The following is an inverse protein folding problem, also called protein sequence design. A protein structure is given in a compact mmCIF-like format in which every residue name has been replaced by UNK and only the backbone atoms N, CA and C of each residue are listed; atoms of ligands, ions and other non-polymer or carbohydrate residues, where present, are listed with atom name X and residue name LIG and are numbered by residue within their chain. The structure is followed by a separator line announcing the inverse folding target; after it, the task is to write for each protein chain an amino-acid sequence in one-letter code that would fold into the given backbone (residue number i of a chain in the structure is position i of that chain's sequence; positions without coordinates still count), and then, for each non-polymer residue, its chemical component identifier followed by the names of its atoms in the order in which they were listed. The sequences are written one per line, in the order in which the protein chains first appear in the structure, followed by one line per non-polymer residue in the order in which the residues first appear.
data_IF_901719821643
#
_entry.id   IF_901719821643
#
_cell.length_a   1.000
_cell.length_b   1.000
_cell.length_c   1.000
_cell.angle_alpha   90.00
_cell.angle_beta   90.00
_cell.angle_gamma   90.00
#
_symmetry.space_group_name_H-M   'P 1'
#
loop_
_entity.id
_entity.type
_entity.pdbx_description
1 polymer ?
#
# COMPACT_ATOMS: atom_id res chain seq x y z
N UNK A 1 9.61 0.39 9.96
CA UNK A 1 8.83 -0.35 9.75
C UNK A 1 7.87 -1.12 11.03
N UNK A 2 8.63 -2.17 11.84
CA UNK A 2 7.97 -2.95 12.84
C UNK A 2 6.64 -1.64 13.59
N UNK A 3 7.24 -0.71 13.98
CA UNK A 3 6.35 0.51 14.12
C UNK A 3 4.81 0.45 13.29
N UNK A 4 5.12 0.66 11.99
CA UNK A 4 4.11 0.46 11.02
C UNK A 4 3.40 -0.69 11.07
N UNK A 5 4.08 -1.40 10.99
CA UNK A 5 3.28 -2.81 11.08
C UNK A 5 2.57 -2.94 12.27
N UNK A 6 2.94 -3.00 13.53
CA UNK A 6 2.28 -3.55 14.51
C UNK A 6 1.64 -1.83 15.05
N UNK A 7 1.22 -0.90 14.98
CA UNK A 7 0.93 0.09 15.43
C UNK A 7 -0.56 0.82 14.35
N UNK A 8 0.10 0.53 12.96
CA UNK A 8 -0.78 1.04 12.00
C UNK A 8 -1.38 0.44 11.53
N UNK A 9 -0.40 -0.92 10.65
CA UNK A 9 -1.04 -1.90 9.85
C UNK A 9 -1.62 -2.62 10.28
N UNK A 10 -1.30 -3.53 11.60
CA UNK A 10 -2.29 -4.41 12.21
C UNK A 10 -3.63 -4.30 12.57
N UNK A 11 -3.67 -2.97 13.54
CA UNK A 11 -4.92 -2.45 13.81
C UNK A 11 -5.76 -1.97 12.89
N UNK A 12 -4.93 -1.59 11.82
CA UNK A 12 -6.23 -1.25 10.67
C UNK A 12 -6.68 -2.44 9.83
N UNK A 13 -5.99 -3.34 9.19
CA UNK A 13 -6.13 -4.59 9.15
C UNK A 13 -7.15 -5.43 9.46
N UNK A 14 -7.21 -5.27 10.44
CA UNK A 14 -7.79 -6.18 11.66
C UNK A 14 -9.32 -5.71 11.50
N UNK A 15 -9.61 -4.70 11.68
CA UNK A 15 -11.03 -3.56 11.38
C UNK A 15 -11.43 -4.08 10.35
N UNK A 16 -10.19 -2.99 8.81
CA UNK A 16 -11.51 -3.53 7.99
C UNK A 16 -11.91 -4.35 7.37
N UNK A 17 -10.75 -5.68 7.60
CA UNK A 17 -11.33 -6.84 7.05
C UNK A 17 -12.16 -7.63 7.75
N UNK A 18 -12.08 -7.61 9.14
CA UNK A 18 -13.11 -7.63 9.90
C UNK A 18 -14.93 -7.10 9.47
N UNK A 19 -14.79 -6.05 9.27
CA UNK A 19 -15.98 -5.49 9.11
C UNK A 19 -16.54 -5.62 7.49
N UNK A 20 -15.44 -5.79 6.69
CA UNK A 20 -15.92 -6.36 5.48
C UNK A 20 -15.96 -7.96 5.58
N UNK A 21 -15.29 -9.11 6.86
CA UNK A 21 -15.77 -10.15 6.56
C UNK A 21 -17.46 -10.47 7.13
N UNK A 22 -17.57 -9.73 8.15
CA UNK A 22 -18.92 -9.89 8.86
C UNK A 22 -20.06 -9.40 7.85
N UNK A 23 -19.60 -7.90 6.93
CA UNK A 23 -20.83 -7.70 6.28
C UNK A 23 -21.04 -8.98 4.73
N UNK A 24 -20.19 -9.63 5.16
CA UNK A 24 -20.46 -10.87 3.90
C UNK A 24 -20.79 -12.45 4.85
N UNK A 25 -20.77 -12.14 6.13
CA UNK A 25 -20.96 -12.97 6.83
C UNK A 25 -22.32 -13.99 6.23
N UNK A 26 -21.85 -15.43 5.95
CA UNK A 26 -22.83 -16.44 5.62
C UNK A 26 -23.62 -16.14 4.10
N UNK A 27 -22.88 -15.10 3.30
CA UNK A 27 -23.41 -15.38 1.99
C UNK A 27 -22.82 -16.56 1.47
N UNK A 28 -22.70 -17.53 0.83
CA UNK A 28 -21.76 -18.59 0.27
C UNK A 28 -22.02 -18.17 -1.47
N UNK A 29 -22.60 -17.54 -1.88
CA UNK A 29 -23.18 -17.69 -3.49
C UNK A 29 -21.45 -17.14 -3.98
N UNK A 30 -21.62 -17.67 -5.29
CA UNK A 30 -20.29 -17.03 -5.98
C UNK A 30 -20.35 -15.92 -6.34
N UNK A 31 -21.48 -15.25 -6.66
CA UNK A 31 -22.08 -13.80 -6.48
C UNK A 31 -21.32 -12.96 -5.40
N UNK A 32 -21.35 -13.06 -4.51
CA UNK A 32 -20.91 -13.18 -2.68
C UNK A 32 -19.69 -12.84 -2.37
N UNK A 33 -18.90 -13.89 -3.46
CA UNK A 33 -17.65 -14.13 -3.04
C UNK A 33 -16.88 -13.28 -4.14
N UNK A 34 -17.65 -12.90 -4.82
CA UNK A 34 -17.06 -12.02 -6.38
C UNK A 34 -16.79 -10.65 -5.45
N UNK A 35 -18.36 -10.32 -5.19
CA UNK A 35 -18.48 -9.09 -4.77
C UNK A 35 -17.76 -8.80 -3.09
N UNK A 36 -17.54 -9.73 -2.50
CA UNK A 36 -16.68 -9.82 -1.27
C UNK A 36 -15.17 -8.81 -1.86
N UNK A 37 -14.74 -9.55 -2.74
CA UNK A 37 -13.31 -9.29 -3.66
C UNK A 37 -13.13 -8.25 -4.31
N UNK A 38 -14.60 -7.77 -4.93
CA UNK A 38 -14.19 -6.08 -5.04
C UNK A 38 -14.35 -5.02 -4.15
N UNK A 39 -15.50 -5.04 -2.97
CA UNK A 39 -15.23 -4.25 -1.75
C UNK A 39 -14.20 -4.37 -1.20
N UNK A 40 -13.20 -5.28 -0.89
CA UNK A 40 -12.18 -5.59 -0.82
C UNK A 40 -10.97 -4.38 -1.81
N UNK A 41 -11.16 -5.05 -2.99
CA UNK A 41 -9.85 -3.86 -3.87
C UNK A 41 -10.37 -2.42 -3.79
N UNK A 42 -11.53 -2.01 -4.18
CA UNK A 42 -12.52 -0.81 -3.99
C UNK A 42 -12.33 -0.21 -2.70
N UNK A 43 -12.50 -0.71 -1.42
CA UNK A 43 -12.48 -0.01 -0.33
C UNK A 43 -11.38 -0.27 0.56
N UNK A 44 -11.35 -1.30 1.00
CA UNK A 44 -9.89 -1.81 2.15
C UNK A 44 -8.76 -1.18 1.09
N UNK A 45 -8.62 -1.98 0.06
CA UNK A 45 -7.19 -1.39 -0.32
C UNK A 45 -6.58 -0.26 -0.57
N UNK A 46 -7.90 0.97 -1.12
CA UNK A 46 -7.24 2.06 -0.91
C UNK A 46 -7.17 2.73 0.01
N UNK A 47 -7.77 2.54 1.31
CA UNK A 47 -7.47 3.21 2.55
C UNK A 47 -6.22 2.41 3.48
N UNK A 48 -5.96 1.15 3.01
CA UNK A 48 -4.52 0.42 3.46
C UNK A 48 -3.19 1.26 2.69
N UNK A 49 -3.49 1.78 1.23
CA UNK A 49 -2.27 1.98 0.59
C UNK A 49 -2.77 3.87 1.17
N UNK A 50 -3.48 4.43 1.13
CA UNK A 50 -3.66 5.68 2.10
C UNK A 50 -2.65 5.78 3.29
N UNK A 51 -2.80 4.92 4.27
CA UNK A 51 -2.19 4.48 5.49
C UNK A 51 -0.99 4.12 5.00
N UNK A 52 -0.49 3.48 4.60
CA UNK A 52 0.59 3.17 4.27
C UNK A 52 1.89 4.24 3.62
N UNK A 53 1.24 4.95 2.37
CA UNK A 53 2.29 5.80 1.91
C UNK A 53 1.84 7.09 3.26
N UNK A 54 0.94 7.76 3.39
CA UNK A 54 0.82 8.41 4.67
C UNK A 54 2.14 8.29 5.93
N UNK A 55 1.96 6.89 6.65
CA UNK A 55 3.28 6.62 7.63
C UNK A 55 4.41 6.28 7.05
N UNK A 56 4.91 6.11 5.68
CA UNK A 56 6.23 6.47 5.33
C UNK A 56 6.72 7.83 5.10
N UNK A 57 5.59 8.38 4.75
CA UNK A 57 5.57 10.01 4.60
C UNK A 57 6.42 10.33 5.72
N UNK A 58 5.55 10.43 7.20
CA UNK A 58 6.34 10.65 8.67
C UNK A 58 7.26 9.86 8.74
N UNK A 59 7.29 8.58 8.15
CA UNK A 59 8.86 7.90 9.17
C UNK A 59 9.83 8.63 8.32
N UNK A 60 10.02 9.26 7.26
CA UNK A 60 10.59 9.83 6.53
C UNK A 60 11.03 11.03 6.57
N UNK A 61 10.14 11.43 7.71
CA UNK A 61 10.56 13.15 8.63
C UNK A 61 9.49 13.74 7.68
N UNK A 62 8.64 13.92 6.81
CA UNK A 62 7.54 14.68 6.26
C UNK A 62 6.48 15.51 7.71
N UNK A 63 7.30 16.67 7.47
CA UNK A 63 7.00 17.79 8.69
C UNK A 63 5.40 18.39 8.46
N UNK A 64 4.85 18.67 7.37
CA UNK A 64 3.62 19.18 7.40
C UNK A 64 2.42 18.73 7.01
N UNK A 65 1.62 18.46 6.83
CA UNK A 65 0.37 17.88 6.65
C UNK A 65 0.18 17.98 4.36
N UNK A 66 0.66 19.07 3.84
CA UNK A 66 1.01 19.29 2.34
C UNK A 66 2.12 18.28 2.16
N UNK A 67 3.17 17.69 2.70
CA UNK A 67 4.30 16.69 1.85
C UNK A 67 3.58 15.55 2.46
N UNK A 68 2.83 14.95 3.32
CA UNK A 68 2.03 14.14 3.08
C UNK A 68 1.52 13.88 2.15
N UNK A 69 0.41 14.70 2.09
CA UNK A 69 -0.78 14.60 0.98
C UNK A 69 -0.38 14.61 -0.11
N UNK A 70 0.99 15.42 -0.95
CA UNK A 70 1.70 15.31 -1.99
C UNK A 70 2.08 13.78 -2.30
N UNK A 71 2.83 13.25 -0.92
CA UNK A 71 3.48 11.60 -1.38
C UNK A 71 2.36 10.47 -1.29
N UNK A 72 1.31 11.02 -0.99
CA UNK A 72 0.04 10.03 -1.07
C UNK A 72 -0.26 10.36 -2.60
N UNK A 73 -0.53 11.63 -2.64
CA UNK A 73 -1.14 11.74 -4.28
C UNK A 73 -0.44 11.24 -5.64
N UNK A 74 1.06 11.01 -5.11
CA UNK A 74 2.47 10.70 -5.95
C UNK A 74 2.27 9.31 -6.18
N UNK A 75 2.10 8.66 -5.22
CA UNK A 75 2.38 7.36 -4.95
C UNK A 75 1.09 6.60 -4.83
N UNK A 76 0.38 7.47 -4.66
CA UNK A 76 -1.18 6.18 -4.02
C UNK A 76 -1.14 5.38 -5.72
N UNK A 77 -1.46 5.83 -7.01
CA UNK A 77 -1.73 5.35 -8.53
C UNK A 77 -0.40 4.49 -8.54
N UNK A 78 0.53 4.58 -8.16
CA UNK A 78 1.53 3.71 -8.48
C UNK A 78 1.33 2.20 -7.36
N UNK A 79 0.79 2.77 -6.42
CA UNK A 79 0.87 1.45 -5.28
C UNK A 79 -0.37 0.62 -5.41
N UNK A 80 -1.41 1.29 -5.79
CA UNK A 80 -2.71 0.78 -5.07
C UNK A 80 -2.54 -0.19 -6.85
N UNK A 81 -2.17 0.10 -7.92
CA UNK A 81 -2.24 -0.57 -9.51
C UNK A 81 -1.32 -2.27 -9.18
N UNK A 82 0.07 -1.85 -8.86
CA UNK A 82 0.64 -3.23 -8.42
C UNK A 82 -0.61 -4.16 -7.48
N UNK A 83 -0.66 -3.58 -6.18
CA UNK A 83 -2.09 -4.10 -5.37
C UNK A 83 -2.38 -5.18 -6.03
N UNK A 84 -3.40 -4.50 -7.24
CA UNK A 84 -4.65 -4.39 -8.02
C UNK A 84 -4.13 -5.89 -8.72
N UNK A 85 -2.83 -6.15 -9.31
CA UNK A 85 -2.47 -6.87 -10.57
C UNK A 85 -2.09 -8.10 -9.40
N UNK A 86 -0.83 -7.91 -9.01
CA UNK A 86 -0.09 -8.41 -7.55
C UNK A 86 -1.34 -9.75 -7.31
N UNK A 87 -2.47 -8.90 -6.17
CA UNK A 87 -3.12 -9.80 -5.60
C UNK A 87 -3.70 -11.02 -6.45
N UNK A 88 -4.47 -10.35 -7.37
CA UNK A 88 -5.60 -12.04 -8.10
C UNK A 88 -4.39 -12.51 -8.46
N UNK A 89 -2.54 -12.62 -9.11
CA UNK A 89 -2.17 -13.15 -9.97
C UNK A 89 -1.64 -13.87 -8.91
N UNK A 90 -1.09 -13.74 -7.66
CA UNK A 90 -0.81 -14.09 -6.47
C UNK A 90 -1.49 -15.15 -6.01
N UNK A 91 -3.42 -15.19 -5.94
CA UNK A 91 -4.33 -15.98 -5.54
C UNK A 91 -4.13 -16.92 -6.67
N UNK A 92 -4.04 -16.58 -7.89
CA UNK A 92 -4.65 -17.78 -9.15
C UNK A 92 -3.09 -18.92 -8.77
N UNK A 93 -2.03 -18.19 -8.37
CA UNK A 93 -0.91 -19.04 -8.52
C UNK A 93 -1.00 -19.73 -7.28
N UNK A 94 -1.64 -19.38 -5.82
CA UNK A 94 -1.46 -20.05 -4.70
C UNK A 94 -2.90 -21.02 -4.93
N UNK A 95 -3.77 -20.76 -5.49
CA UNK A 95 -4.94 -22.05 -5.74
C UNK A 95 -4.26 -23.12 -6.75
N UNK A 96 -3.79 -22.46 -7.62
CA UNK A 96 -3.42 -23.91 -8.91
C UNK A 96 -2.15 -24.68 -8.71
N UNK A 97 -0.94 -24.13 -7.78
CA UNK A 97 0.43 -24.50 -7.49
C UNK A 97 0.66 -24.71 -6.08
N UNK A 98 -0.20 -24.43 -5.09
CA UNK A 98 0.29 -23.80 -3.82
C UNK A 98 -0.64 -24.74 -2.97
N UNK A 99 0.10 -25.94 -1.89
CA UNK A 99 -0.79 -26.24 -0.60
C UNK A 99 -1.15 -25.12 -0.01
N UNK A 100 -2.68 -25.54 0.74
CA UNK A 100 -3.24 -24.63 1.35
C UNK A 100 -2.48 -23.78 2.53
N UNK A 101 -1.82 -24.69 3.40
CA UNK A 101 -1.31 -25.02 4.44
C UNK A 101 0.23 -23.90 4.33
N UNK A 102 0.69 -23.78 2.91
CA UNK A 102 2.07 -23.03 2.15
C UNK A 102 1.44 -21.73 2.20
N UNK A 103 -0.10 -21.57 1.90
CA UNK A 103 -0.71 -20.47 1.27
C UNK A 103 0.11 -18.77 2.94
N UNK A 104 -0.10 -18.96 3.61
CA UNK A 104 0.57 -17.70 4.63
C UNK A 104 1.97 -17.62 4.12
N UNK A 105 3.59 -18.62 4.42
CA UNK A 105 4.15 -18.21 4.09
C UNK A 105 4.23 -17.69 2.31
N UNK A 106 3.94 -18.30 1.81
CA UNK A 106 3.66 -17.50 0.34
C UNK A 106 3.24 -16.20 0.26
N UNK A 107 2.23 -15.68 0.92
CA UNK A 107 1.48 -14.16 0.42
C UNK A 107 2.53 -13.66 1.49
N UNK A 108 3.16 -14.09 2.86
CA UNK A 108 4.25 -13.10 3.36
C UNK A 108 5.42 -12.82 2.72
N UNK A 109 5.86 -13.61 1.64
CA UNK A 109 6.93 -13.59 0.65
C UNK A 109 6.28 -12.46 -0.05
N UNK A 110 5.59 -13.08 -0.54
CA UNK A 110 5.07 -11.50 -2.02
C UNK A 110 5.15 -10.42 -0.98
N UNK A 111 4.31 -10.25 -0.10
CA UNK A 111 4.08 -8.72 1.00
C UNK A 111 5.65 -8.42 1.11
N UNK A 112 6.53 -8.96 1.16
CA UNK A 112 7.79 -8.67 1.93
C UNK A 112 8.74 -8.19 0.48
N UNK A 113 8.34 -8.84 -0.41
CA UNK A 113 9.13 -8.46 -1.64
C UNK A 113 8.65 -6.72 -2.51
N UNK A 114 7.22 -6.97 -2.13
CA UNK A 114 5.99 -5.41 -2.51
C UNK A 114 6.24 -4.30 -1.59
N UNK A 115 6.70 -4.73 0.11
CA UNK A 115 7.24 -3.93 0.84
C UNK A 115 8.02 -3.51 0.66
N UNK A 116 9.29 -4.08 0.41
CA UNK A 116 10.70 -3.61 0.17
C UNK A 116 10.90 -3.02 -1.18
N UNK A 117 10.31 -3.35 -2.64
CA UNK A 117 9.89 -2.66 -3.42
C UNK A 117 9.61 -0.97 -3.21
N UNK A 118 8.10 -1.25 -2.69
CA UNK A 118 7.06 0.60 -2.58
C UNK A 118 8.40 1.32 -1.15
N UNK A 119 9.15 0.87 -0.44
CA UNK A 119 10.42 1.34 0.24
C UNK A 119 10.74 1.71 -0.70
N UNK A 120 11.74 1.33 -1.39
CA UNK A 120 12.32 1.36 -2.40
C UNK A 120 12.06 2.89 -3.53
N UNK A 121 11.17 2.42 -4.07
CA UNK A 121 10.12 3.54 -4.71
C UNK A 121 9.82 4.97 -3.89
N UNK A 122 9.74 5.08 -2.78
CA UNK A 122 9.19 5.66 -2.31
C UNK A 122 10.53 6.84 -1.59
N UNK A 123 11.57 6.24 -1.56
CA UNK A 123 12.49 6.60 -1.19
C UNK A 123 13.43 7.56 -2.16
N UNK A 124 13.32 6.77 -3.49
CA UNK A 124 13.76 7.37 -4.84
C UNK A 124 13.30 8.11 -5.42
N UNK A 125 11.37 8.29 -4.95
CA UNK A 125 10.79 9.37 -5.85
C UNK A 125 11.08 10.61 -4.85
N UNK A 126 11.31 10.79 -3.66
CA UNK A 126 11.87 12.01 -2.41
C UNK A 126 13.32 12.37 -3.10
N UNK A 127 14.23 11.52 -3.25
CA UNK A 127 15.49 11.85 -3.95
C UNK A 127 15.24 13.02 -4.84
N UNK A 128 14.44 12.26 -5.58
CA UNK A 128 14.30 13.42 -7.22
C UNK A 128 13.83 14.28 -6.91
N UNK A 129 12.39 14.63 -5.72
CA UNK A 129 12.18 15.77 -5.62
C UNK A 129 13.11 16.80 -4.85
N UNK A 130 13.62 16.22 -4.37
CA UNK A 130 14.78 17.08 -3.14
C UNK A 130 16.33 17.69 -4.32
N UNK A 131 16.42 16.41 -5.18
CA UNK A 131 17.12 17.16 -6.11
C UNK A 131 16.42 18.33 -7.15
N UNK A 132 15.83 18.28 -7.52
CA UNK A 132 14.70 19.19 -8.06
C UNK A 132 14.33 20.46 -7.59
N UNK A 133 14.33 20.52 -6.44
CA UNK A 133 14.35 21.55 -5.05
C UNK A 133 15.42 22.23 -5.15
N UNK A 134 16.72 21.48 -5.12
CA UNK A 134 18.08 22.18 -5.20
C UNK A 134 18.67 22.60 -6.16
N UNK A 135 17.94 21.92 -7.47
CA UNK A 135 18.24 22.26 -8.75
C UNK A 135 17.56 24.14 -8.91
N UNK A 136 15.88 23.87 -8.53
CA UNK A 136 15.77 25.29 -8.83
C UNK A 136 16.03 26.29 -7.75
N UNK A 137 16.74 26.04 -6.54
CA UNK A 137 17.06 27.16 -5.83
C UNK A 137 18.55 27.61 -6.13
N UNK A 138 18.99 26.59 -6.93
CA UNK A 138 20.69 26.78 -7.44
C UNK A 138 20.69 27.82 -8.74
N UNK A 139 19.34 27.28 -9.79
CA UNK A 139 18.91 28.25 -10.96
C UNK A 139 18.37 29.45 -10.57
N UNK A 140 17.83 29.69 -9.59
CA UNK A 140 17.37 31.24 -8.77
C UNK A 140 18.99 31.81 -7.94
N UNK A 141 19.58 32.22 -9.10
CA UNK A 141 21.10 33.04 -8.17
C UNK A 141 20.23 34.14 -7.40
N UNK A 142 20.98 34.66 -6.79
CA UNK A 142 20.47 35.81 -5.93
C UNK A 142 20.34 37.01 -6.82
N UNK A 143 18.41 37.62 -7.18
CA UNK A 143 18.67 38.59 -7.43
C UNK A 143 19.01 40.04 -6.83
N UNK A 144 19.93 40.35 -7.52
CA UNK A 144 20.33 41.45 -7.12
C UNK A 144 19.39 42.92 -6.91
#
# INVERSE_FOLDING_TARGET
MALYGFLVSAPLSHVLVSQLQKAFAGKTSTGAKIGQIFANNLLVAPIQTAAFLSSMAVINGASSLSEIKKTVKAGFFSVIRISWVVSPISLVVAQKYIPVELWVPFFNAIQFVLGTYFNYRVKALRLAAARKEKERKDGQGPTQ
#
